data_IF_974118410622
#
_entry.id   IF_974118410622
#
_cell.length_a   1.000
_cell.length_b   1.000
_cell.length_c   1.000
_cell.angle_alpha   90.00
_cell.angle_beta   90.00
_cell.angle_gamma   90.00
#
_symmetry.space_group_name_H-M   'P 1'
#
loop_
_entity.id
_entity.type
_entity.pdbx_description
1 polymer ?
#
# COMPACT_ATOMS: atom_id res chain seq x y z
N UNK A 1 -13.27 -8.37 -20.98
CA UNK A 1 -13.72 -7.53 -19.98
C UNK A 1 -15.34 -7.35 -19.98
N UNK A 2 -16.22 -6.74 -19.33
CA UNK A 2 -17.86 -6.62 -19.80
C UNK A 2 -17.54 -5.12 -19.60
N UNK A 3 -18.37 -4.69 -20.55
CA UNK A 3 -19.48 -3.11 -20.74
C UNK A 3 -19.12 -2.00 -19.47
N UNK A 4 -19.50 -2.96 -18.47
CA UNK A 4 -20.08 -2.77 -17.29
C UNK A 4 -18.71 -2.12 -16.49
N UNK A 5 -17.83 -2.84 -16.28
CA UNK A 5 -16.53 -2.79 -15.33
C UNK A 5 -15.56 -1.61 -16.69
N UNK A 6 -15.64 -1.88 -17.99
CA UNK A 6 -15.36 -0.59 -18.14
C UNK A 6 -15.69 0.71 -18.02
N UNK A 7 -17.11 1.08 -17.55
CA UNK A 7 -17.69 2.34 -17.39
C UNK A 7 -16.95 2.16 -15.84
N UNK A 8 -17.45 1.76 -14.78
CA UNK A 8 -17.15 1.53 -13.47
C UNK A 8 -15.73 1.89 -13.44
N UNK A 9 -14.38 1.81 -14.13
CA UNK A 9 -13.19 2.07 -13.92
C UNK A 9 -13.39 3.40 -14.71
N UNK A 10 -13.50 4.00 -15.46
CA UNK A 10 -13.94 4.74 -16.05
C UNK A 10 -14.63 6.28 -15.38
N UNK A 11 -15.56 6.25 -14.39
CA UNK A 11 -15.83 6.78 -13.99
C UNK A 11 -14.95 6.77 -12.43
N UNK A 12 -14.49 5.97 -11.95
CA UNK A 12 -12.97 5.86 -10.39
C UNK A 12 -12.10 6.69 -10.89
N UNK A 13 -11.87 6.33 -12.39
CA UNK A 13 -10.20 7.10 -12.73
C UNK A 13 -10.62 8.73 -13.10
N UNK A 14 -11.99 9.20 -13.48
CA UNK A 14 -12.51 10.69 -13.22
C UNK A 14 -12.82 10.85 -11.88
N UNK A 15 -12.96 10.44 -11.52
CA UNK A 15 -13.50 10.80 -9.63
C UNK A 15 -12.15 10.74 -8.70
N UNK A 16 -10.63 9.82 -9.20
CA UNK A 16 -9.82 10.05 -8.67
C UNK A 16 -8.59 11.19 -9.60
N UNK A 17 -9.03 11.33 -10.74
CA UNK A 17 -8.73 13.04 -10.93
C UNK A 17 -9.20 13.97 -10.76
N UNK A 18 -10.64 14.18 -10.58
CA UNK A 18 -10.84 15.50 -9.88
C UNK A 18 -10.12 15.58 -8.40
N UNK A 19 -9.93 14.42 -7.73
CA UNK A 19 -10.17 14.48 -6.43
C UNK A 19 -8.05 15.32 -6.69
N UNK A 20 -7.24 14.77 -7.23
CA UNK A 20 -6.05 14.95 -7.70
C UNK A 20 -5.92 16.84 -7.99
N UNK A 21 -6.70 16.77 -9.02
CA UNK A 21 -6.82 18.61 -9.08
C UNK A 21 -6.81 19.37 -8.17
N UNK A 22 -7.98 18.98 -7.39
CA UNK A 22 -8.25 19.47 -6.18
C UNK A 22 -6.81 19.79 -4.95
N UNK A 23 -6.26 18.29 -5.01
CA UNK A 23 -4.83 18.26 -4.16
C UNK A 23 -4.06 19.20 -4.77
N UNK A 24 -3.27 19.02 -5.74
CA UNK A 24 -2.85 19.97 -6.58
C UNK A 24 -2.36 21.51 -6.22
N UNK A 25 -4.14 22.03 -6.43
CA UNK A 25 -4.18 23.14 -6.04
C UNK A 25 -4.09 23.91 -4.96
N UNK A 26 -3.68 23.24 -3.70
CA UNK A 26 -2.97 23.20 -2.51
C UNK A 26 -2.03 23.44 -2.43
N UNK A 27 -0.78 24.14 -1.26
CA UNK A 27 0.71 24.06 -1.17
C UNK A 27 0.70 22.48 -1.01
N UNK A 28 2.00 22.18 -1.63
CA UNK A 28 2.62 20.59 -0.93
C UNK A 28 2.84 19.94 0.31
N UNK A 29 2.82 21.21 1.22
CA UNK A 29 2.74 20.16 2.60
C UNK A 29 1.29 20.13 2.93
N UNK A 30 -0.03 20.29 1.92
CA UNK A 30 -0.91 19.83 2.48
C UNK A 30 -0.97 18.35 1.53
N UNK A 31 0.01 18.06 0.83
CA UNK A 31 0.02 16.46 0.05
C UNK A 31 -0.01 15.31 1.03
N UNK A 32 0.92 15.71 1.87
CA UNK A 32 1.90 14.56 2.88
C UNK A 32 0.06 13.44 3.54
N UNK A 33 -0.33 14.10 4.14
CA UNK A 33 -1.38 13.71 4.76
C UNK A 33 -2.60 12.58 3.79
N UNK A 34 -3.07 13.39 2.48
CA UNK A 34 -3.65 12.50 1.90
C UNK A 34 -2.47 11.19 1.15
N UNK A 35 -1.36 11.18 1.00
CA UNK A 35 -0.68 10.53 0.32
C UNK A 35 -0.15 9.32 1.79
N UNK A 36 -0.28 9.48 2.73
CA UNK A 36 -0.31 9.13 3.89
C UNK A 36 -1.35 8.13 4.01
N UNK A 37 -2.62 8.52 3.81
CA UNK A 37 -3.55 8.23 3.74
C UNK A 37 -3.63 7.01 3.07
N UNK A 38 -3.21 7.16 1.75
CA UNK A 38 -2.95 6.30 0.46
C UNK A 38 -2.06 4.92 0.76
N UNK A 39 -1.21 5.44 1.61
CA UNK A 39 -0.20 4.31 1.77
C UNK A 39 -0.96 3.82 3.09
N UNK A 40 -1.40 3.60 3.55
CA UNK A 40 -2.17 3.19 4.99
C UNK A 40 -3.01 2.31 4.72
N UNK A 41 -4.16 2.59 3.21
CA UNK A 41 -4.84 2.27 2.83
C UNK A 41 -4.50 0.75 2.22
N UNK A 42 -3.42 0.70 1.50
CA UNK A 42 -2.43 -0.10 0.86
C UNK A 42 -1.35 -1.21 2.28
N UNK A 43 -0.98 -0.67 3.41
CA UNK A 43 -0.45 -1.37 4.66
C UNK A 43 -1.72 -2.41 4.86
N UNK A 44 -3.16 -2.10 4.85
CA UNK A 44 -3.95 -2.66 5.78
C UNK A 44 -4.40 -3.80 4.58
N UNK A 45 -3.74 -3.51 3.24
CA UNK A 45 -4.47 -4.67 2.61
C UNK A 45 -3.47 -5.44 2.60
N UNK A 46 -2.44 -5.51 2.50
CA UNK A 46 -0.94 -6.31 2.80
C UNK A 46 -0.80 -6.70 3.83
N UNK A 47 -1.13 -6.78 4.85
CA UNK A 47 -1.92 -7.05 5.87
C UNK A 47 -2.97 -8.23 5.79
N UNK A 48 -3.53 -8.23 5.54
CA UNK A 48 -4.62 -9.03 5.06
C UNK A 48 -3.72 -10.26 4.17
N UNK A 49 -3.63 -9.77 3.17
CA UNK A 49 -2.99 -10.13 1.83
C UNK A 49 -1.92 -11.24 2.34
N UNK A 50 -1.09 -10.73 3.48
CA UNK A 50 -0.32 -12.14 3.84
C UNK A 50 -0.78 -13.28 4.90
N UNK A 51 -1.87 -12.84 5.25
CA UNK A 51 -2.64 -13.72 6.47
C UNK A 51 -3.27 -14.79 5.50
N UNK A 52 -3.52 -14.38 4.00
CA UNK A 52 -4.25 -15.13 2.99
C UNK A 52 -3.40 -16.38 2.56
N UNK A 53 -1.88 -15.69 1.92
CA UNK A 53 -1.05 -16.15 1.47
C UNK A 53 -0.58 -17.37 2.40
N UNK A 54 -0.47 -17.26 3.70
CA UNK A 54 0.07 -18.08 4.40
C UNK A 54 -0.49 -18.85 4.91
N UNK A 55 -2.08 -18.76 5.03
CA UNK A 55 -3.13 -19.46 5.32
C UNK A 55 -3.41 -20.96 3.73
N UNK A 56 -2.93 -19.97 2.87
CA UNK A 56 -3.07 -21.10 1.28
C UNK A 56 -1.55 -21.79 1.39
N UNK A 57 -0.59 -21.24 1.93
CA UNK A 57 0.40 -21.85 1.77
C UNK A 57 0.89 -22.87 2.83
N UNK A 58 -0.04 -23.03 4.08
CA UNK A 58 0.19 -23.64 5.49
C UNK A 58 -1.08 -25.01 4.96
N UNK A 59 -2.40 -24.61 4.50
CA UNK A 59 -2.63 -25.65 4.24
C UNK A 59 -2.57 -26.24 3.06
N UNK A 60 -1.50 -26.17 2.14
CA UNK A 60 -1.77 -26.15 0.56
C UNK A 60 -2.69 -26.29 -0.72
N UNK A 61 -3.11 -24.99 -0.50
CA UNK A 61 -4.06 -24.95 -0.79
C UNK A 61 -4.01 -23.88 -1.64
N UNK A 62 -5.05 -23.69 -3.13
CA UNK A 62 -4.68 -22.42 -3.78
C UNK A 62 -6.20 -21.44 -2.84
N UNK A 63 -5.59 -20.33 -3.17
CA UNK A 63 -6.25 -19.01 -2.55
C UNK A 63 -7.79 -18.88 -2.70
N UNK A 64 -8.14 -19.49 -3.95
CA UNK A 64 -9.45 -19.64 -4.54
C UNK A 64 -10.43 -20.60 -3.55
N UNK A 65 -9.40 -22.05 -3.07
CA UNK A 65 -10.03 -22.78 -2.55
C UNK A 65 -10.30 -22.96 -0.84
N UNK A 66 -9.87 -21.44 -0.47
CA UNK A 66 -9.63 -21.62 0.74
C UNK A 66 -11.65 -20.62 0.98
N UNK A 67 -11.63 -21.32 2.41
CA UNK A 67 -12.97 -20.80 3.07
C UNK A 67 -13.47 -19.63 3.35
N UNK A 68 -14.36 -18.78 3.03
CA UNK A 68 -15.24 -16.86 3.29
C UNK A 68 -14.22 -17.54 4.63
N UNK A 69 -15.07 -17.85 5.49
CA UNK A 69 -13.74 -17.59 7.13
C UNK A 69 -12.44 -17.25 7.09
N UNK A 70 -11.68 -17.73 5.94
CA UNK A 70 -10.25 -17.20 6.20
C UNK A 70 -9.99 -15.72 5.94
N UNK A 71 -10.85 -15.22 5.06
CA UNK A 71 -11.12 -13.97 4.82
C UNK A 71 -11.36 -12.82 5.62
N UNK A 72 -12.44 -13.20 6.52
CA UNK A 72 -12.74 -12.88 7.77
C UNK A 72 -11.93 -12.68 8.81
N UNK A 73 -11.05 -14.07 8.92
CA UNK A 73 -9.94 -13.99 9.89
C UNK A 73 -8.86 -12.68 9.87
N UNK A 74 -8.68 -12.78 8.33
CA UNK A 74 -7.80 -12.02 7.97
C UNK A 74 -7.83 -10.18 8.30
N UNK A 75 -8.81 -9.89 8.39
CA UNK A 75 -9.37 -8.84 8.60
C UNK A 75 -9.37 -8.83 10.10
N UNK A 76 -9.61 -9.60 10.73
CA UNK A 76 -9.75 -9.49 12.62
C UNK A 76 -8.45 -9.37 12.82
N UNK A 77 -7.39 -10.73 12.49
CA UNK A 77 -6.17 -10.88 12.66
C UNK A 77 -5.41 -9.92 12.41
N UNK A 78 -5.47 -9.04 11.22
CA UNK A 78 -4.59 -7.85 10.55
C UNK A 78 -4.44 -6.85 11.73
N UNK A 79 -6.03 -6.37 11.92
CA UNK A 79 -6.38 -5.06 13.38
C UNK A 79 -5.74 -4.77 14.47
N UNK A 80 -4.93 -5.81 15.00
CA UNK A 80 -4.42 -5.18 16.27
C UNK A 80 -2.93 -4.65 15.74
N UNK A 81 -2.40 -5.82 14.59
CA UNK A 81 -1.42 -4.87 13.66
C UNK A 81 -1.06 -3.94 13.24
N UNK A 82 -2.47 -3.62 12.27
CA UNK A 82 -2.81 -2.38 11.87
C UNK A 82 -2.55 -1.00 12.60
N UNK A 83 -3.55 -1.42 14.24
CA UNK A 83 -3.31 -0.34 15.19
C UNK A 83 -1.55 -0.31 15.42
N UNK A 84 -0.76 -1.02 15.57
CA UNK A 84 0.47 -0.91 15.84
C UNK A 84 1.33 -0.34 15.39
N UNK A 85 1.65 -0.53 13.53
CA UNK A 85 2.14 -0.06 13.09
C UNK A 85 1.49 1.49 12.60
N UNK A 86 0.37 1.47 12.76
CA UNK A 86 0.04 3.10 12.77
C UNK A 86 0.80 3.88 13.55
N UNK A 87 0.67 3.07 14.93
CA UNK A 87 1.14 3.82 16.07
C UNK A 87 2.71 4.42 15.61
N UNK A 88 3.50 3.48 14.90
CA UNK A 88 4.81 3.45 14.59
C UNK A 88 4.67 4.73 13.32
N UNK A 89 4.19 4.64 12.66
CA UNK A 89 4.11 5.76 11.53
C UNK A 89 3.62 6.92 11.50
N UNK A 90 2.95 7.29 13.19
CA UNK A 90 2.68 8.51 13.31
C UNK A 90 3.60 9.12 14.23
N UNK A 91 4.63 8.61 14.79
CA UNK A 91 5.92 8.86 16.32
C UNK A 91 6.91 9.36 14.84
N UNK A 92 7.44 10.70 14.84
CA UNK A 92 8.47 11.11 14.50
C UNK A 92 9.76 10.63 15.06
N UNK A 93 10.20 9.55 15.45
CA UNK A 93 11.06 9.28 16.04
C UNK A 93 11.35 7.64 15.64
N UNK A 94 10.39 6.93 14.99
CA UNK A 94 10.22 5.57 14.46
C UNK A 94 10.69 5.74 13.17
N UNK A 95 11.43 4.50 13.29
CA UNK A 95 11.74 3.75 11.89
C UNK A 95 10.70 3.97 10.63
N UNK A 96 10.10 3.37 10.82
CA UNK A 96 8.48 3.47 10.46
C UNK A 96 8.42 4.83 9.63
N UNK A 97 7.97 5.69 10.45
CA UNK A 97 8.03 6.91 10.00
C UNK A 97 8.62 7.18 9.07
N UNK A 98 9.78 7.11 9.23
CA UNK A 98 10.93 7.90 7.93
C UNK A 98 11.22 6.77 6.83
N UNK A 99 10.70 5.83 7.01
CA UNK A 99 10.48 4.60 6.10
C UNK A 99 9.46 4.93 4.88
N UNK A 100 8.15 5.82 5.90
CA UNK A 100 7.11 6.41 5.15
C UNK A 100 7.01 7.82 4.34
N UNK A 101 7.87 8.47 5.25
CA UNK A 101 8.81 9.99 4.86
C UNK A 101 8.88 10.11 3.74
N UNK A 102 10.57 9.17 3.63
CA UNK A 102 11.59 8.75 2.60
C UNK A 102 10.46 8.47 1.39
N UNK A 103 10.02 7.78 1.58
CA UNK A 103 9.01 7.04 0.34
C UNK A 103 8.39 8.12 -0.23
N UNK A 104 7.70 8.79 0.64
CA UNK A 104 6.60 9.60 -0.03
C UNK A 104 7.95 11.04 -0.80
N UNK A 105 8.73 11.34 -0.23
CA UNK A 105 9.47 12.44 -0.88
C UNK A 105 10.09 12.01 -2.27
N UNK A 106 10.38 10.58 -2.11
CA UNK A 106 10.87 10.15 -3.39
C UNK A 106 10.06 9.89 -4.57
N UNK A 107 9.23 9.89 -4.30
CA UNK A 107 7.72 9.57 -5.06
C UNK A 107 7.47 10.97 -6.00
N UNK A 108 7.51 12.04 -4.79
CA UNK A 108 7.75 13.37 -5.08
C UNK A 108 8.35 14.09 -5.93
N UNK A 109 9.57 13.70 -5.81
CA UNK A 109 11.15 14.09 -6.45
C UNK A 109 11.04 13.47 -7.49
N UNK A 110 10.74 12.04 -7.98
CA UNK A 110 10.79 11.37 -8.97
C UNK A 110 9.94 12.12 -10.13
N UNK A 111 8.19 12.08 -9.26
CA UNK A 111 6.77 12.03 -10.02
C UNK A 111 7.43 13.85 -11.05
N UNK A 112 8.13 14.95 -10.37
CA UNK A 112 8.91 16.36 -10.69
C UNK A 112 9.96 16.58 -11.21
N UNK A 113 10.93 15.15 -11.61
CA UNK A 113 12.32 15.25 -12.28
C UNK A 113 12.99 15.93 -11.50
N UNK A 114 13.25 16.07 -10.22
CA UNK A 114 13.70 16.82 -9.49
C UNK A 114 14.99 16.37 -8.31
N UNK A 115 15.88 17.09 -7.91
CA UNK A 115 17.14 16.45 -7.61
C UNK A 115 16.73 15.99 -5.70
N UNK A 116 16.21 17.39 -5.13
CA UNK A 116 16.06 17.41 -3.87
C UNK A 116 14.89 17.26 -3.59
N UNK A 117 13.70 17.24 -2.65
CA UNK A 117 12.47 18.00 -1.87
C UNK A 117 12.46 19.44 -2.17
N UNK A 118 13.40 19.64 -1.57
CA UNK A 118 13.35 21.47 -1.50
C UNK A 118 13.35 22.02 -2.26
N UNK A 119 13.52 21.42 -3.53
CA UNK A 119 12.95 22.05 -4.83
C UNK A 119 11.78 22.22 -5.46
N UNK A 120 10.99 21.05 -4.57
CA UNK A 120 9.56 21.17 -4.88
C UNK A 120 8.83 22.21 -4.44
N UNK A 121 9.02 23.03 -3.72
CA UNK A 121 8.36 24.54 -3.19
C UNK A 121 8.32 25.71 -4.01
N UNK A 122 9.63 25.45 -4.70
CA UNK A 122 10.09 26.30 -5.73
C UNK A 122 9.57 26.24 -7.08
N UNK A 123 8.39 24.68 -7.50
CA UNK A 123 7.80 24.53 -8.71
C UNK A 123 6.68 25.59 -8.40
N UNK A 124 6.66 26.40 -9.66
CA UNK A 124 5.65 26.75 -10.00
C UNK A 124 4.28 26.08 -9.86
N UNK A 125 4.19 24.92 -10.46
CA UNK A 125 3.31 24.21 -10.78
C UNK A 125 3.40 22.51 -10.22
N UNK A 126 3.76 22.35 -9.15
CA UNK A 126 3.80 21.05 -9.23
C UNK A 126 3.54 19.83 -9.07
N UNK A 127 3.69 18.65 -10.01
CA UNK A 127 3.05 17.43 -10.53
C UNK A 127 2.65 16.53 -9.42
N UNK A 128 1.52 16.05 -9.49
CA UNK A 128 0.90 14.95 -9.15
C UNK A 128 -0.09 13.64 -9.98
N UNK A 129 0.35 12.37 -10.29
CA UNK A 129 -0.59 11.71 -11.18
C UNK A 129 -1.01 10.82 -10.23
N UNK A 130 -1.91 10.12 -11.17
CA UNK A 130 -2.93 8.65 -10.80
C UNK A 130 -1.89 7.66 -10.45
N UNK A 131 -0.60 7.38 -10.87
CA UNK A 131 0.12 6.36 -10.99
C UNK A 131 1.37 6.79 -9.88
N UNK A 132 1.12 8.17 -9.22
CA UNK A 132 1.94 8.17 -8.21
C UNK A 132 1.03 7.78 -6.83
N UNK A 133 -0.29 7.61 -6.63
CA UNK A 133 -1.32 7.16 -5.88
C UNK A 133 -1.21 5.72 -6.18
N UNK A 134 -1.28 4.84 -7.06
CA UNK A 134 -0.68 3.48 -7.07
C UNK A 134 0.02 3.04 -6.50
N UNK A 135 1.40 3.27 -6.90
CA UNK A 135 2.94 3.50 -6.70
C UNK A 135 3.01 3.81 -5.07
N UNK A 136 2.39 4.64 -4.08
CA UNK A 136 2.32 5.03 -3.16
C UNK A 136 1.23 3.50 -2.06
N UNK A 137 0.46 3.80 -3.05
CA UNK A 137 -0.47 2.18 -2.39
C UNK A 137 0.02 0.65 -2.35
N UNK A 138 1.03 0.81 -3.51
CA UNK A 138 1.79 -0.79 -3.80
C UNK A 138 2.64 -0.60 -2.61
N UNK A 139 3.28 0.29 -2.20
CA UNK A 139 4.74 0.32 -1.52
C UNK A 139 4.02 0.49 0.00
N UNK A 140 2.26 0.61 0.28
CA UNK A 140 1.92 0.51 1.56
C UNK A 140 2.19 -1.14 1.78
N UNK A 141 0.90 -1.76 0.43
CA UNK A 141 1.05 -2.86 0.39
C UNK A 141 2.36 -3.76 0.48
N UNK A 142 3.53 -3.45 0.56
CA UNK A 142 4.46 -4.34 0.44
C UNK A 142 4.71 -4.01 2.35
N UNK A 143 5.11 -3.13 2.64
CA UNK A 143 4.77 -2.52 4.01
C UNK A 143 4.17 -3.80 4.71
N UNK A 144 2.83 -3.84 4.88
CA UNK A 144 2.22 -4.35 5.10
C UNK A 144 2.22 -6.07 5.25
N UNK A 145 2.39 -6.10 4.21
CA UNK A 145 2.57 -7.10 3.85
C UNK A 145 3.76 -8.15 4.39
N UNK A 146 5.21 -7.16 4.35
CA UNK A 146 6.27 -7.99 4.96
C UNK A 146 5.88 -7.86 6.32
N UNK A 147 5.96 -7.10 7.55
CA UNK A 147 5.49 -7.07 8.97
C UNK A 147 4.56 -8.43 8.78
N UNK A 148 3.36 -8.61 8.18
CA UNK A 148 2.31 -9.85 8.34
C UNK A 148 2.91 -11.16 8.10
N UNK A 149 3.75 -11.02 7.37
CA UNK A 149 4.64 -12.39 6.99
C UNK A 149 5.46 -12.64 7.49
N UNK A 150 6.38 -11.28 8.02
CA UNK A 150 7.20 -11.97 8.92
C UNK A 150 6.96 -12.49 10.15
N UNK A 151 5.79 -11.49 10.93
CA UNK A 151 5.04 -12.14 12.14
C UNK A 151 4.35 -13.77 12.18
N UNK A 152 3.97 -14.04 10.71
CA UNK A 152 3.08 -14.90 10.94
C UNK A 152 4.24 -16.35 10.32
N UNK A 153 5.95 -15.69 10.02
CA UNK A 153 6.79 -17.34 9.99
C UNK A 153 7.65 -17.01 11.41
N UNK A 154 7.65 -15.87 12.17
CA UNK A 154 7.96 -16.21 13.66
C UNK A 154 7.99 -17.05 14.49
N UNK A 155 8.79 -18.34 14.99
CA UNK A 155 8.47 -19.16 15.99
C UNK A 155 8.62 -18.47 17.26
N UNK A 156 8.03 -19.52 18.38
CA UNK A 156 8.43 -19.02 19.60
C UNK A 156 9.98 -18.26 20.26
N UNK A 157 10.21 -17.32 20.83
CA UNK A 157 12.16 -17.00 21.06
C UNK A 157 12.56 -17.94 20.03
N UNK A 158 12.89 -17.13 18.33
CA UNK A 158 14.15 -17.18 17.85
C UNK A 158 15.41 -16.13 18.26
N UNK A 159 16.16 -16.82 18.38
CA UNK A 159 17.33 -16.03 18.36
C UNK A 159 17.79 -14.84 17.06
N UNK A 160 18.61 -13.81 18.15
CA UNK A 160 18.40 -12.57 16.69
C UNK A 160 18.69 -13.23 15.49
N UNK A 161 19.92 -14.02 14.89
CA UNK A 161 20.38 -14.04 13.72
C UNK A 161 18.92 -14.66 12.94
N UNK A 162 18.25 -15.58 13.71
CA UNK A 162 16.90 -16.22 12.92
C UNK A 162 15.97 -15.17 12.49
N UNK A 163 15.82 -14.57 13.64
CA UNK A 163 14.86 -13.25 13.32
C UNK A 163 15.06 -12.29 12.00
N UNK A 164 16.53 -12.23 11.82
CA UNK A 164 16.69 -11.48 10.63
C UNK A 164 16.55 -11.99 9.44
N UNK A 165 16.94 -13.65 9.36
CA UNK A 165 16.86 -14.35 8.25
C UNK A 165 15.56 -14.66 7.94
N UNK A 166 14.15 -14.34 8.88
CA UNK A 166 12.58 -14.77 8.46
C UNK A 166 12.22 -13.14 8.56
N UNK A 167 13.18 -12.23 8.67
CA UNK A 167 12.63 -10.21 8.33
C UNK A 167 12.98 -10.53 6.61
N UNK A 168 14.18 -11.14 6.20
CA UNK A 168 14.58 -11.01 4.69
C UNK A 168 13.44 -12.20 4.07
N UNK A 169 13.55 -12.69 4.74
CA UNK A 169 12.39 -13.62 3.41
C UNK A 169 10.96 -12.92 3.64
N UNK A 170 10.29 -12.29 4.18
CA UNK A 170 9.56 -11.52 4.18
C UNK A 170 9.18 -10.25 3.61
N UNK A 171 10.75 -9.60 3.02
CA UNK A 171 11.06 -8.69 2.44
C UNK A 171 11.32 -9.06 1.34
N UNK A 172 12.16 -9.86 1.01
CA UNK A 172 12.21 -10.79 -0.72
C UNK A 172 10.85 -10.90 -1.21
N UNK A 173 9.74 -11.51 -0.22
CA UNK A 173 8.30 -12.13 -0.19
C UNK A 173 7.62 -11.37 -0.74
N UNK A 174 7.47 -10.12 0.08
CA UNK A 174 6.63 -8.67 0.16
C UNK A 174 6.97 -7.93 -1.62
N UNK A 175 7.99 -7.60 -1.57
CA UNK A 175 8.46 -7.20 -2.82
C UNK A 175 7.82 -7.74 -4.40
N UNK A 176 8.55 -9.23 -3.87
CA UNK A 176 8.08 -9.76 -5.14
C UNK A 176 6.56 -9.70 -5.50
N UNK A 177 5.75 -10.19 -4.19
CA UNK A 177 4.02 -10.49 -4.18
C UNK A 177 3.27 -8.59 -4.98
N UNK A 178 4.20 -7.58 -4.19
CA UNK A 178 3.77 -5.95 -4.30
C UNK A 178 4.21 -6.45 -6.21
N UNK A 179 5.30 -6.47 -6.57
CA UNK A 179 5.43 -6.47 -8.09
C UNK A 179 4.00 -7.31 -8.86
N UNK A 180 4.20 -8.09 -8.24
CA UNK A 180 2.63 -9.09 -9.22
C UNK A 180 1.91 -8.20 -8.75
N UNK A 181 1.15 -8.10 -7.95
CA UNK A 181 -0.01 -7.15 -7.55
C UNK A 181 -0.61 -6.05 -8.53
N UNK A 182 0.93 -5.27 -8.52
CA UNK A 182 1.06 -4.10 -9.34
C UNK A 182 0.89 -4.36 -11.14
N UNK A 183 1.89 -5.45 -11.17
CA UNK A 183 1.72 -6.02 -12.40
C UNK A 183 0.22 -6.53 -13.54
N UNK A 184 -0.53 -7.01 -12.52
CA UNK A 184 -2.15 -7.62 -12.80
C UNK A 184 -2.94 -6.15 -12.40
N UNK A 185 -2.65 -5.19 -11.33
CA UNK A 185 -3.15 -3.70 -11.70
C UNK A 185 -3.16 -3.24 -13.02
N UNK A 186 -2.31 -3.22 -13.63
CA UNK A 186 -2.06 -2.66 -14.96
C UNK A 186 -2.40 -3.86 -16.08
N UNK A 187 -2.80 -5.12 -15.80
CA UNK A 187 -2.95 -5.98 -16.77
C UNK A 187 -4.75 -6.09 -16.51
N UNK A 188 -5.46 -5.67 -15.19
CA UNK A 188 -6.38 -6.68 -15.26
C UNK A 188 -7.29 -4.65 -14.31
N UNK A 189 -7.90 -4.15 -15.28
CA UNK A 189 -8.91 -3.08 -14.95
C UNK A 189 -9.45 -3.18 -13.67
N UNK A 190 -10.15 -4.54 -13.62
CA UNK A 190 -10.80 -4.80 -12.45
C UNK A 190 -10.35 -4.69 -11.09
N UNK A 191 -8.81 -5.04 -11.16
CA UNK A 191 -7.96 -4.90 -9.80
C UNK A 191 -7.78 -3.18 -9.78
N UNK A 192 -7.49 -2.55 -11.09
CA UNK A 192 -7.16 -1.38 -10.73
C UNK A 192 -8.60 -0.54 -10.06
N UNK A 193 -9.93 -1.16 -10.31
CA UNK A 193 -11.44 -0.43 -10.20
C UNK A 193 -10.91 -0.27 -8.69
N UNK A 194 -11.21 -1.79 -8.19
CA UNK A 194 -10.87 -1.82 -6.69
C UNK A 194 -9.85 -1.41 -6.20
N UNK A 195 -9.12 -0.95 -6.23
CA UNK A 195 -7.82 0.35 -5.54
C UNK A 195 -8.38 1.56 -5.57
N UNK A 196 -9.13 1.84 -6.46
CA UNK A 196 -9.79 3.15 -6.66
C UNK A 196 -10.97 3.65 -5.70
N UNK A 197 -11.47 2.45 -6.21
CA UNK A 197 -12.86 2.54 -5.10
C UNK A 197 -12.73 2.49 -3.46
N UNK A 198 -11.08 1.91 -3.10
CA UNK A 198 -10.78 2.05 -1.57
C UNK A 198 -10.15 3.33 -1.53
N UNK A 199 -9.73 4.01 -2.62
CA UNK A 199 -8.94 5.24 -2.34
C UNK A 199 -10.03 6.20 -1.93
N UNK A 200 -11.46 6.12 -3.11
CA UNK A 200 -12.62 7.04 -3.37
C UNK A 200 -13.07 7.11 -1.78
N UNK A 201 -13.08 5.51 -1.05
CA UNK A 201 -14.07 5.56 -0.04
C UNK A 201 -13.27 5.40 1.36
N UNK A 202 -12.12 5.88 1.31
CA UNK A 202 -11.73 5.50 2.43
C UNK A 202 -10.39 7.38 2.52
N UNK A 203 -9.60 7.20 1.40
CA UNK A 203 -8.81 8.58 1.61
C UNK A 203 -9.40 10.12 1.08
N UNK A 204 -10.41 9.88 0.14
CA UNK A 204 -11.36 10.90 -0.82
C UNK A 204 -12.57 10.90 -0.20
N UNK A 205 -13.17 10.59 0.95
CA UNK A 205 -14.68 10.11 1.45
C UNK A 205 -15.17 12.13 1.57
#
# INVERSE_FOLDING_TARGET
MSKQDQKSLSIAETQIQAKLATLIDNPVSAWFKPLADVFTTGMAEGLQSAYIIYTAESQNKHIRDLGADVYEKATTWGSPFFKALLQLLNDPKSADFHELDDRLHQQLIRTNELHSFEEIQTLPVPQLYRSDLLDIYFFGWEFGFRYAYWMLLRQPNPDDSQNEALLETAKVRATKEAQRQRSLADQLPALRDGVYAKLLGGVFA
#
